data_IF_913989614013
#
_entry.id   IF_913989614013
#
_cell.length_a   1.000
_cell.length_b   1.000
_cell.length_c   1.000
_cell.angle_alpha   90.00
_cell.angle_beta   90.00
_cell.angle_gamma   90.00
#
_symmetry.space_group_name_H-M   'P 1'
#
loop_
_entity.id
_entity.type
_entity.pdbx_description
1 polymer ?
#
# COMPACT_ATOMS: atom_id res chain seq x y z
N UNK A 1 15.13 -19.29 -6.30
CA UNK A 1 14.37 -17.60 -5.30
C UNK A 1 13.23 -17.65 -4.11
N UNK A 2 13.36 -17.74 -2.97
CA UNK A 2 12.50 -17.75 -2.01
C UNK A 2 11.84 -16.21 -2.13
N UNK A 3 10.42 -16.03 -2.24
CA UNK A 3 10.01 -15.00 -2.38
C UNK A 3 8.37 -15.30 -1.17
N UNK A 4 8.61 -14.72 0.00
CA UNK A 4 8.08 -14.52 1.09
C UNK A 4 6.34 -13.38 0.73
N UNK A 5 5.36 -13.90 1.20
CA UNK A 5 4.22 -12.91 0.72
C UNK A 5 3.44 -12.98 1.98
N UNK A 6 3.13 -11.60 2.55
CA UNK A 6 2.39 -11.29 4.02
C UNK A 6 1.82 -10.68 4.04
N UNK A 7 0.31 -10.74 4.44
CA UNK A 7 -0.81 -10.07 4.86
C UNK A 7 -0.79 -8.58 5.28
N UNK A 8 -1.75 -8.91 5.95
CA UNK A 8 -1.95 -6.98 6.17
C UNK A 8 -1.32 -6.74 7.48
N UNK A 9 -0.20 -5.71 7.42
CA UNK A 9 0.64 -5.20 9.09
C UNK A 9 -0.86 -4.50 9.47
N UNK A 10 -0.75 -4.67 10.50
CA UNK A 10 -1.43 -4.08 11.61
C UNK A 10 -0.87 -3.98 12.59
N UNK A 11 -0.23 -2.70 13.14
CA UNK A 11 0.59 -2.59 14.68
C UNK A 11 -0.19 -1.79 15.50
N UNK A 12 0.02 -2.96 16.33
CA UNK A 12 -0.74 -2.82 18.16
C UNK A 12 1.05 -2.89 18.94
N UNK A 13 2.14 -3.00 18.46
CA UNK A 13 3.12 -2.80 19.34
C UNK A 13 4.17 -2.96 18.61
N UNK A 14 5.36 -2.70 19.17
CA UNK A 14 6.77 -2.35 18.69
C UNK A 14 8.19 -3.71 18.96
N UNK A 15 9.16 -3.57 18.04
CA UNK A 15 9.95 -4.54 18.65
C UNK A 15 9.76 -5.85 18.19
N UNK A 16 9.02 -5.56 16.50
CA UNK A 16 8.60 -6.94 16.30
C UNK A 16 8.99 -7.96 16.27
N UNK A 17 10.57 -7.99 15.53
CA UNK A 17 11.93 -8.81 15.22
C UNK A 17 11.87 -9.69 16.53
N UNK A 18 11.87 -9.02 17.93
CA UNK A 18 11.93 -10.03 18.99
C UNK A 18 10.88 -10.36 19.31
N UNK A 19 9.36 -9.81 18.82
CA UNK A 19 8.58 -10.36 19.53
C UNK A 19 7.98 -11.62 18.76
N UNK A 20 8.20 -11.63 17.33
CA UNK A 20 7.89 -12.57 16.51
C UNK A 20 8.50 -14.14 16.92
N UNK A 21 8.09 -15.69 16.48
CA UNK A 21 8.59 -16.53 17.05
C UNK A 21 9.92 -16.57 15.74
N UNK A 22 10.94 -16.91 16.66
CA UNK A 22 12.33 -17.34 15.36
C UNK A 22 12.03 -17.41 13.92
N UNK A 23 11.50 -18.65 14.13
CA UNK A 23 11.19 -19.50 12.85
C UNK A 23 10.43 -18.20 11.72
N UNK A 24 10.10 -17.31 11.74
CA UNK A 24 9.11 -16.57 11.20
C UNK A 24 9.87 -15.56 11.06
N UNK A 25 11.24 -15.04 12.16
CA UNK A 25 12.04 -13.92 12.03
C UNK A 25 13.12 -14.94 10.60
N UNK A 26 13.19 -15.80 10.74
CA UNK A 26 14.32 -16.56 9.81
C UNK A 26 13.94 -16.63 8.49
N UNK A 27 12.69 -16.88 8.35
CA UNK A 27 11.99 -16.94 7.40
C UNK A 27 12.06 -15.82 6.45
N UNK A 28 11.18 -14.74 7.01
CA UNK A 28 11.48 -13.38 6.22
C UNK A 28 12.94 -12.69 5.70
N UNK A 29 13.52 -13.17 6.96
CA UNK A 29 15.08 -12.41 6.53
C UNK A 29 15.96 -13.25 5.20
N UNK A 30 15.84 -14.13 5.54
CA UNK A 30 16.06 -15.36 4.46
C UNK A 30 15.73 -15.35 3.22
N UNK A 31 14.79 -14.79 3.16
CA UNK A 31 14.17 -14.27 1.55
C UNK A 31 14.52 -13.57 1.39
N UNK A 32 14.82 -14.04 -0.85
CA UNK A 32 15.17 -13.17 -1.10
C UNK A 32 14.27 -11.78 -1.53
N UNK A 33 12.76 -12.10 -1.06
CA UNK A 33 12.42 -10.53 -1.35
C UNK A 33 11.02 -11.15 -0.26
N UNK A 34 10.52 -9.95 0.27
CA UNK A 34 9.07 -10.11 1.02
C UNK A 34 8.20 -8.90 0.23
N UNK A 35 7.39 -9.51 0.78
CA UNK A 35 6.33 -8.47 0.22
C UNK A 35 4.70 -8.61 1.59
N UNK A 36 4.69 -7.08 1.57
CA UNK A 36 3.30 -7.34 2.77
C UNK A 36 2.67 -6.10 2.16
N UNK A 37 1.01 -5.95 2.67
CA UNK A 37 0.03 -4.88 2.48
C UNK A 37 -0.04 -4.33 3.97
N UNK A 38 0.78 -2.91 4.04
CA UNK A 38 0.55 -1.77 4.70
C UNK A 38 -0.82 -1.03 5.25
N UNK A 39 -1.51 -1.71 6.28
CA UNK A 39 -3.07 -1.41 6.37
C UNK A 39 -3.18 -0.18 7.32
N UNK A 40 -1.94 0.90 7.16
CA UNK A 40 -1.61 2.42 7.61
C UNK A 40 -0.80 3.15 7.03
N UNK A 41 -0.85 4.56 7.50
CA UNK A 41 -0.54 5.57 7.28
C UNK A 41 0.93 5.72 8.02
N UNK A 42 2.10 6.78 7.74
CA UNK A 42 2.87 7.23 8.04
C UNK A 42 2.87 8.71 8.57
N UNK A 43 2.00 9.53 8.72
CA UNK A 43 1.91 10.79 8.40
C UNK A 43 3.31 11.70 9.42
N UNK A 44 3.53 12.92 9.65
CA UNK A 44 4.51 13.80 9.91
C UNK A 44 3.51 13.99 11.00
N UNK A 45 3.81 14.33 12.59
CA UNK A 45 3.54 14.76 13.83
C UNK A 45 2.25 15.38 14.04
N UNK A 46 2.69 16.95 12.65
CA UNK A 46 1.66 17.51 12.94
C UNK A 46 0.88 17.80 11.39
N UNK A 47 0.20 16.97 10.25
CA UNK A 47 -0.17 16.40 9.39
C UNK A 47 -1.79 16.02 10.19
N UNK A 48 -2.85 16.93 9.68
CA UNK A 48 -3.88 16.79 10.55
C UNK A 48 -4.95 15.19 9.63
N UNK A 49 -5.41 14.86 10.43
CA UNK A 49 -6.22 13.70 9.72
C UNK A 49 -7.07 14.29 8.67
N UNK A 50 -7.41 13.42 8.03
CA UNK A 50 -8.11 13.28 6.72
C UNK A 50 -9.95 13.21 7.35
N UNK A 51 -10.51 13.40 6.60
CA UNK A 51 -12.55 13.23 6.46
C UNK A 51 -12.41 11.61 6.67
N UNK A 52 -11.83 10.78 7.72
CA UNK A 52 -12.14 9.50 7.79
C UNK A 52 -12.63 8.81 9.24
N UNK A 53 -13.63 7.82 9.34
CA UNK A 53 -14.73 7.57 10.40
C UNK A 53 -13.41 6.84 12.04
N UNK A 54 -12.30 6.13 10.66
CA UNK A 54 -11.76 4.99 11.21
C UNK A 54 -10.00 5.69 10.73
N UNK A 55 -9.34 5.58 11.95
CA UNK A 55 -7.65 6.06 10.92
C UNK A 55 -6.64 4.92 11.85
N UNK A 56 -6.20 4.63 10.82
CA UNK A 56 -4.88 4.15 11.16
C UNK A 56 -3.80 4.55 10.56
N UNK A 57 -2.86 4.61 11.78
CA UNK A 57 -1.56 5.45 11.93
C UNK A 57 -0.91 5.12 12.72
N UNK A 58 0.59 4.78 11.99
CA UNK A 58 1.77 4.72 12.78
C UNK A 58 2.93 5.45 12.87
N UNK A 59 3.61 5.71 14.17
CA UNK A 59 4.98 6.86 13.67
C UNK A 59 5.67 6.12 12.48
N UNK A 60 6.29 7.65 11.75
CA UNK A 60 7.33 6.43 10.25
C UNK A 60 8.40 5.51 10.60
N UNK A 61 8.97 5.35 12.08
CA UNK A 61 10.19 4.61 13.16
C UNK A 61 9.69 2.71 12.63
N UNK A 62 8.43 2.70 12.36
CA UNK A 62 7.64 1.73 12.51
C UNK A 62 8.78 0.78 10.95
N UNK A 63 8.62 1.79 10.06
CA UNK A 63 9.54 1.57 8.56
C UNK A 63 10.92 1.22 8.89
N UNK A 64 11.73 1.13 9.77
CA UNK A 64 12.54 0.47 10.13
C UNK A 64 12.61 -0.57 10.60
N UNK A 65 11.23 -1.24 11.44
CA UNK A 65 11.29 -2.38 11.82
C UNK A 65 11.25 -3.37 10.58
N UNK A 66 10.23 -2.85 9.71
CA UNK A 66 9.68 -3.47 8.25
C UNK A 66 11.19 -3.72 7.75
N UNK A 67 12.28 -3.15 7.63
CA UNK A 67 13.64 -3.39 6.85
C UNK A 67 14.68 -4.37 7.62
N UNK A 68 14.03 -4.19 9.23
CA UNK A 68 14.84 -5.16 10.01
C UNK A 68 14.49 -6.42 9.89
N UNK A 69 12.75 -6.47 9.31
CA UNK A 69 12.23 -7.81 8.84
C UNK A 69 12.86 -8.62 7.30
N UNK A 70 13.16 -7.66 6.12
CA UNK A 70 13.37 -7.86 5.07
C UNK A 70 12.42 -7.40 4.41
N UNK A 71 11.00 -6.81 4.49
CA UNK A 71 9.96 -6.00 4.29
C UNK A 71 10.23 -5.16 3.14
N UNK A 72 10.35 -4.99 2.04
CA UNK A 72 10.62 -4.20 1.32
C UNK A 72 10.27 -3.97 0.10
N UNK A 73 9.04 -4.73 -0.10
CA UNK A 73 8.30 -4.39 -0.99
C UNK A 73 6.61 -4.19 -0.57
N UNK A 74 6.01 -3.09 -0.57
CA UNK A 74 4.61 -2.49 0.43
C UNK A 74 3.80 -2.40 -0.64
N UNK A 75 2.55 -2.78 -0.15
CA UNK A 75 1.27 -2.08 -0.86
C UNK A 75 0.94 -1.26 0.38
N UNK A 76 0.67 -0.42 -0.67
CA UNK A 76 -0.19 0.79 0.22
C UNK A 76 -1.42 1.10 -0.10
N UNK A 77 -1.86 0.26 -1.41
CA UNK A 77 -3.26 0.34 -2.29
C UNK A 77 -4.24 0.02 -1.43
N UNK A 78 -4.87 0.64 -0.05
CA UNK A 78 -6.12 0.23 0.72
C UNK A 78 -6.34 1.21 1.19
N UNK A 79 -7.53 0.91 1.99
CA UNK A 79 -8.27 1.71 2.40
C UNK A 79 -8.28 2.94 3.21
N UNK A 80 -6.91 2.67 3.74
CA UNK A 80 -6.37 3.58 4.85
C UNK A 80 -5.16 4.05 3.89
N UNK A 81 -4.94 4.53 3.01
CA UNK A 81 -4.27 5.66 2.03
C UNK A 81 -4.07 6.72 2.41
N UNK A 82 -5.35 7.37 2.32
CA UNK A 82 -5.74 8.22 2.50
C UNK A 82 -6.32 9.13 4.27
N UNK A 83 -5.92 8.09 4.83
CA UNK A 83 -6.80 8.70 6.00
C UNK A 83 -6.27 9.77 6.63
N UNK A 84 -4.86 10.66 6.29
CA UNK A 84 -4.58 11.46 6.69
C UNK A 84 -4.35 12.50 5.19
N UNK A 85 -5.13 12.53 4.48
CA UNK A 85 -5.58 13.15 3.16
C UNK A 85 -4.05 13.04 2.71
N UNK A 86 -4.14 14.00 1.17
CA UNK A 86 -3.09 13.77 0.00
C UNK A 86 -1.88 13.88 0.63
N UNK A 87 -1.47 14.76 1.87
CA UNK A 87 -0.53 15.36 2.65
C UNK A 87 -0.13 13.73 2.94
N UNK A 88 -0.71 13.61 3.75
CA UNK A 88 -0.35 12.33 4.53
C UNK A 88 0.17 11.27 3.66
N UNK A 89 -0.46 10.69 2.53
CA UNK A 89 -0.08 9.93 1.39
C UNK A 89 1.70 10.21 1.14
N UNK A 90 1.63 11.43 0.51
CA UNK A 90 3.47 12.17 0.09
C UNK A 90 3.87 11.63 1.34
N UNK A 91 3.46 12.03 2.45
CA UNK A 91 4.84 12.11 3.59
C UNK A 91 5.19 10.23 3.90
N UNK A 92 3.83 9.07 3.52
CA UNK A 92 3.94 8.09 3.77
C UNK A 92 4.66 7.50 2.62
N UNK A 93 4.45 8.05 1.48
CA UNK A 93 5.60 7.45 0.23
C UNK A 93 6.75 7.73 0.88
N UNK A 94 7.64 8.90 0.92
CA UNK A 94 8.56 9.68 1.12
C UNK A 94 9.35 8.92 2.51
N UNK A 95 8.20 8.88 3.61
CA UNK A 95 9.09 8.24 4.06
C UNK A 95 9.28 6.19 4.42
N UNK A 96 8.65 6.17 3.59
CA UNK A 96 9.14 4.50 3.24
C UNK A 96 10.16 4.69 1.64
N UNK A 97 10.28 5.33 0.88
CA UNK A 97 11.44 5.58 -0.05
C UNK A 97 12.73 5.85 1.11
N UNK A 98 12.71 6.66 1.77
CA UNK A 98 13.84 7.49 2.92
C UNK A 98 14.66 5.87 3.34
N UNK A 99 13.85 5.08 3.41
CA UNK A 99 14.32 3.47 4.26
C UNK A 99 14.02 2.34 3.24
N UNK A 100 14.48 2.44 2.01
CA UNK A 100 14.82 1.19 0.88
C UNK A 100 13.53 1.05 0.28
N UNK A 101 12.19 1.14 1.28
CA UNK A 101 11.38 0.86 0.97
C UNK A 101 10.22 0.34 -0.26
N UNK A 102 10.04 0.06 -0.78
CA UNK A 102 9.50 0.54 -2.50
C UNK A 102 7.38 0.58 -2.50
N UNK A 103 7.29 1.57 -2.66
CA UNK A 103 5.73 1.76 -1.94
C UNK A 103 4.88 0.91 -3.33
N UNK A 104 4.16 0.25 -3.37
CA UNK A 104 3.22 -0.09 -4.24
C UNK A 104 1.97 0.25 -4.49
N UNK A 105 1.58 0.58 -5.86
CA UNK A 105 -0.29 0.95 -5.81
C UNK A 105 -0.66 1.94 -5.31
N UNK A 106 0.54 3.00 -5.36
CA UNK A 106 0.39 4.25 -4.30
C UNK A 106 1.23 5.65 -5.05
N UNK A 107 0.64 6.56 -5.45
CA UNK A 107 1.61 7.46 -6.42
C UNK A 107 1.44 8.99 -6.14
N UNK A 108 2.20 9.72 -6.13
CA UNK A 108 1.97 11.18 -6.53
C UNK A 108 0.92 11.55 -7.11
N UNK A 109 0.74 10.88 -8.69
CA UNK A 109 -0.14 10.66 -9.75
C UNK A 109 -0.55 9.11 -9.77
N UNK A 110 -1.68 8.92 -10.64
CA UNK A 110 -1.94 8.11 -11.01
C UNK A 110 -0.99 6.79 -11.82
N UNK A 111 -0.27 7.87 -12.81
CA UNK A 111 0.53 6.96 -13.76
C UNK A 111 1.71 6.72 -12.48
N UNK A 112 2.16 7.11 -11.34
CA UNK A 112 3.11 6.42 -10.39
C UNK A 112 2.48 5.35 -9.50
N UNK A 113 1.57 5.75 -9.49
CA UNK A 113 0.43 4.80 -8.15
C UNK A 113 0.06 3.37 -9.12
N UNK A 114 0.10 3.14 -10.38
CA UNK A 114 0.00 2.02 -11.72
C UNK A 114 1.12 1.51 -11.63
N UNK A 115 2.44 2.32 -11.66
CA UNK A 115 3.62 1.69 -12.03
C UNK A 115 3.88 0.19 -11.42
N UNK A 116 4.13 -0.77 -12.05
CA UNK A 116 4.83 -2.03 -11.83
C UNK A 116 6.27 -1.70 -10.81
N UNK A 117 6.47 -2.06 -9.47
CA UNK A 117 7.49 -2.10 -8.32
C UNK A 117 8.35 -2.86 -8.69
N UNK A 118 9.84 -2.77 -8.62
CA UNK A 118 10.81 -3.91 -9.21
C UNK A 118 11.38 -4.07 -8.08
N UNK A 119 12.23 -5.07 -7.73
CA UNK A 119 13.69 -5.36 -6.46
C UNK A 119 14.13 -6.40 -7.44
N UNK A 120 15.62 -5.59 -7.39
CA UNK A 120 16.91 -6.72 -7.83
C UNK A 120 16.96 -7.27 -7.05
N UNK A 121 17.22 -8.84 -7.06
CA UNK A 121 18.06 -9.62 -5.60
C UNK A 121 19.09 -10.50 -6.14
N UNK A 122 20.14 -10.87 -5.53
CA UNK A 122 21.14 -11.69 -6.07
C UNK A 122 20.39 -13.05 -6.92
N UNK A 123 19.16 -13.54 -6.86
CA UNK A 123 18.32 -14.41 -7.19
C UNK A 123 17.39 -14.24 -8.10
N UNK A 124 17.18 -13.29 -8.73
CA UNK A 124 16.50 -12.50 -9.95
C UNK A 124 16.00 -10.97 -9.51
N UNK A 125 14.63 -10.80 -10.00
CA UNK A 125 13.74 -9.44 -10.03
C UNK A 125 12.77 -10.39 -9.68
N UNK A 126 11.48 -9.19 -8.68
CA UNK A 126 10.73 -9.66 -8.50
C UNK A 126 9.59 -8.31 -8.66
N UNK A 127 8.99 -8.46 -9.78
CA UNK A 127 7.91 -7.20 -9.78
C UNK A 127 6.59 -7.64 -8.98
N UNK A 128 6.21 -6.63 -8.79
CA UNK A 128 4.85 -6.11 -7.77
C UNK A 128 4.02 -5.01 -8.68
N UNK A 129 3.01 -5.17 -8.76
CA UNK A 129 1.72 -4.78 -9.15
C UNK A 129 0.41 -4.62 -8.61
N UNK A 130 0.31 -3.34 -7.46
CA UNK A 130 -0.66 -3.49 -6.68
C UNK A 130 -1.76 -2.04 -6.81
N UNK A 131 -3.08 -2.66 -6.35
CA UNK A 131 -3.92 -2.04 -6.57
C UNK A 131 -5.21 -2.49 -5.77
N UNK A 132 -6.00 -1.67 -5.25
CA UNK A 132 -7.14 -1.41 -4.40
C UNK A 132 -8.64 -1.65 -5.14
N UNK A 133 -9.58 -2.74 -5.04
CA UNK A 133 -11.02 -2.74 -5.15
C UNK A 133 -11.92 -2.22 -4.21
N UNK A 134 -11.14 -1.79 -2.71
CA UNK A 134 -12.34 -0.35 -2.31
C UNK A 134 -11.29 0.34 -1.41
N UNK A 135 -12.49 1.95 -2.31
CA UNK A 135 -11.87 3.29 -2.04
C UNK A 135 -12.86 3.83 -1.55
N UNK A 136 -12.50 4.96 -1.20
CA UNK A 136 -13.12 6.08 -1.24
C UNK A 136 -12.74 7.32 -2.49
N UNK A 137 -13.73 7.65 -2.94
CA UNK A 137 -13.19 8.25 -4.38
C UNK A 137 -12.20 9.40 -4.21
N UNK A 138 -12.23 10.21 -2.80
CA UNK A 138 -11.29 11.14 -2.63
C UNK A 138 -9.53 10.19 -2.30
N UNK A 139 -9.87 9.04 -2.58
CA UNK A 139 -8.35 7.98 -2.34
C UNK A 139 -8.00 7.89 -3.48
N UNK A 140 -8.75 8.07 -4.55
CA UNK A 140 -7.68 7.71 -6.15
C UNK A 140 -6.96 8.68 -6.30
N UNK A 141 -5.81 8.50 -6.88
CA UNK A 141 -5.03 9.18 -7.94
C UNK A 141 -5.37 9.53 -8.80
N UNK A 142 -4.84 10.82 -9.11
CA UNK A 142 -5.69 11.19 -10.66
C UNK A 142 -4.25 11.97 -11.24
N UNK A 143 -3.86 11.72 -12.17
CA UNK A 143 -2.89 12.82 -13.44
C UNK A 143 -3.61 14.35 -13.86
N UNK A 144 -2.75 15.18 -13.61
CA UNK A 144 -2.91 16.21 -13.91
C UNK A 144 -3.30 16.41 -15.51
N UNK A 145 -4.23 17.71 -15.51
CA UNK A 145 -4.40 18.26 -16.52
C UNK A 145 -4.62 19.40 -17.04
N UNK A 146 -5.00 20.04 -18.04
CA UNK A 146 -4.82 21.56 -18.09
C UNK A 146 -5.47 22.68 -16.87
N UNK A 147 -6.40 21.96 -16.74
CA UNK A 147 -7.49 22.85 -15.46
C UNK A 147 -7.43 22.35 -14.46
N UNK A 148 -6.81 20.91 -13.90
CA UNK A 148 -6.61 20.59 -12.45
C UNK A 148 -5.00 19.32 -11.99
N UNK A 149 -4.81 19.71 -11.13
CA UNK A 149 -3.21 19.43 -11.06
C UNK A 149 -3.25 17.44 -10.24
N UNK A 150 -2.17 16.91 -10.47
CA UNK A 150 -2.56 15.41 -10.14
C UNK A 150 -2.88 15.45 -8.64
N UNK A 151 -3.41 14.76 -8.45
CA UNK A 151 -3.92 13.75 -6.82
C UNK A 151 -3.57 13.06 -6.25
N UNK A 152 -2.08 13.21 -5.45
CA UNK A 152 -1.46 11.71 -4.64
C UNK A 152 -2.96 10.79 -4.66
N UNK A 153 -2.30 9.77 -4.08
CA UNK A 153 -3.36 8.50 -3.86
C UNK A 153 -3.62 7.36 -4.46
N UNK A 154 -4.32 6.11 -4.33
CA UNK A 154 -4.44 4.46 -4.59
C UNK A 154 -4.28 4.68 -5.61
N UNK A 155 -3.93 3.07 -6.56
CA UNK A 155 -4.57 2.91 -7.88
C UNK A 155 -5.54 1.92 -7.53
N UNK A 156 -6.86 2.43 -8.11
CA UNK A 156 -8.06 1.77 -8.40
C UNK A 156 -7.64 0.84 -9.56
N UNK A 157 -8.30 -0.87 -8.69
CA UNK A 157 -9.34 -1.55 -9.86
C UNK A 157 -10.57 -0.92 -9.97
N UNK A 158 -10.74 -0.73 -11.01
CA UNK A 158 -12.81 -0.63 -11.11
C UNK A 158 -13.03 -1.84 -11.60
N UNK A 159 -14.39 -2.53 -11.25
CA UNK A 159 -15.02 -3.09 -11.68
C UNK A 159 -16.10 -2.90 -11.49
N UNK A 160 -17.28 -3.71 -12.29
CA UNK A 160 -18.66 -3.63 -12.03
C UNK A 160 -19.50 -4.81 -12.61
N UNK A 161 -20.43 -4.92 -11.57
CA UNK A 161 -21.41 -5.91 -12.05
C UNK A 161 -23.23 -5.37 -12.92
N UNK A 162 -23.07 -6.43 -13.88
CA UNK A 162 -24.31 -6.59 -14.52
C UNK A 162 -25.30 -7.38 -14.29
N UNK A 163 -26.34 -7.50 -14.07
CA UNK A 163 -27.34 -8.38 -14.42
C UNK A 163 -28.23 -8.73 -15.44
N UNK A 164 -28.42 -10.08 -16.18
CA UNK A 164 -29.23 -9.52 -17.71
C UNK A 164 -30.28 -10.85 -16.88
N UNK A 165 -31.59 -10.36 -17.24
CA UNK A 165 -32.42 -11.48 -17.15
C UNK A 165 -32.74 -11.84 -18.58
N UNK A 166 -33.17 -13.45 -18.69
CA UNK A 166 -33.63 -13.93 -19.59
C UNK A 166 -34.64 -13.34 -20.19
N UNK A 167 -34.64 -13.18 -21.55
CA UNK A 167 -36.06 -12.57 -22.43
C UNK A 167 -37.05 -12.80 -22.14
N UNK A 168 -37.12 -14.71 -22.02
CA UNK A 168 -38.42 -15.05 -20.74
C UNK A 168 -39.09 -14.94 -20.20
N UNK A 169 -38.20 -14.33 -19.43
CA UNK A 169 -38.72 -13.21 -17.66
C UNK A 169 -39.20 -11.70 -18.16
N UNK A 170 -39.29 -11.66 -19.14
CA UNK A 170 -39.75 -9.95 -19.04
C UNK A 170 -40.95 -10.14 -19.67
N UNK A 171 -42.04 -11.09 -20.58
CA UNK A 171 -43.19 -11.92 -20.93
C UNK A 171 -43.74 -12.07 -19.87
N UNK A 172 -43.68 -12.31 -18.80
CA UNK A 172 -44.37 -12.58 -17.78
C UNK A 172 -44.90 -11.32 -16.63
#
# INVERSE_FOLDING_TARGET
MRVVLCGDLLFSSRNLKNRLDKRVVDLLVDAAAVFANAEFSTPKRNTPPGLCMYLTSVRQDILDELTDLNIKLVSFANNHTIDYGPQGCLETIEAAEARDIIPCGVGRNLWEARKARFLDTAQGRVAVVACSSTWAERALASNENADVVARPGLCPLRWGRSYVLPSEQFEQ
#
